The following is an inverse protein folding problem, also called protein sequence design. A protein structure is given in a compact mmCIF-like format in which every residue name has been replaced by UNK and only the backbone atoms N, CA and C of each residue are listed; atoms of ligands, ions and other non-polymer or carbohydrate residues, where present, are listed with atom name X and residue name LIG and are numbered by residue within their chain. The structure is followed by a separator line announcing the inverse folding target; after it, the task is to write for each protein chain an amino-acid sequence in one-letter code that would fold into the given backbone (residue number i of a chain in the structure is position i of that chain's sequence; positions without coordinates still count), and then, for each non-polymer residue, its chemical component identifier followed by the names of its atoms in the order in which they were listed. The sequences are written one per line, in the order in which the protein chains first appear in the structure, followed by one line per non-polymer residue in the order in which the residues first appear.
data_IF_971428312594
#
_entry.id   IF_971428312594
#
_cell.length_a   1.000
_cell.length_b   1.000
_cell.length_c   1.000
_cell.angle_alpha   90.00
_cell.angle_beta   90.00
_cell.angle_gamma   90.00
#
_symmetry.space_group_name_H-M   'P 1'
#
loop_
_entity.id
_entity.type
_entity.pdbx_description
1 polymer ?
#
# COMPACT_ATOMS: atom_id res chain seq x y z
N UNK A 1 -7.60 -23.74 8.65
CA UNK A 1 -7.90 -22.29 8.72
C UNK A 1 -6.86 -21.76 9.87
N UNK A 2 -6.59 -20.45 9.19
CA UNK A 2 -5.82 -19.52 9.37
C UNK A 2 -6.32 -18.38 10.58
N UNK A 3 -5.91 -17.53 10.99
CA UNK A 3 -6.29 -16.69 11.99
C UNK A 3 -7.14 -15.69 11.45
N UNK A 4 -6.94 -15.29 10.28
CA UNK A 4 -8.34 -14.39 9.38
C UNK A 4 -8.75 -14.97 7.75
N UNK A 5 -8.08 -16.11 8.02
CA UNK A 5 -8.49 -17.44 6.18
C UNK A 5 -8.84 -18.54 6.46
N UNK A 6 -9.66 -18.96 5.52
CA UNK A 6 -9.82 -20.16 5.40
C UNK A 6 -9.17 -20.78 4.15
N UNK A 7 -7.79 -21.38 4.16
CA UNK A 7 -7.05 -21.84 3.47
C UNK A 7 -7.63 -22.74 2.72
N UNK A 8 -7.55 -22.99 1.32
CA UNK A 8 -8.67 -24.19 0.24
C UNK A 8 -7.01 -24.21 -0.51
N UNK A 9 -6.56 -25.67 -0.39
CA UNK A 9 -5.34 -26.43 -0.87
C UNK A 9 -5.37 -26.09 -2.05
N UNK A 10 -4.35 -25.82 -2.85
CA UNK A 10 -4.46 -26.21 -4.69
C UNK A 10 -4.76 -27.40 -4.93
N UNK A 11 -5.60 -27.52 -6.20
CA UNK A 11 -5.70 -28.84 -6.74
C UNK A 11 -4.68 -28.51 -8.38
N UNK A 12 -4.43 -29.85 -9.58
CA UNK A 12 -4.03 -29.88 -10.50
C UNK A 12 -4.71 -28.34 -11.43
N UNK A 13 -5.83 -27.98 -11.55
CA UNK A 13 -6.87 -26.92 -11.77
C UNK A 13 -7.02 -25.84 -11.45
N UNK A 14 -6.61 -25.61 -10.12
CA UNK A 14 -6.55 -24.76 -9.06
C UNK A 14 -5.79 -24.15 -8.37
N UNK A 15 -5.08 -22.67 -8.30
CA UNK A 15 -4.11 -22.18 -7.65
C UNK A 15 -4.75 -22.16 -5.86
N UNK A 16 -4.17 -22.33 -4.88
CA UNK A 16 -4.07 -21.93 -3.66
C UNK A 16 -4.79 -20.77 -3.57
N UNK A 17 -5.98 -20.79 -2.61
CA UNK A 17 -7.16 -20.09 -2.35
C UNK A 17 -7.46 -19.81 -1.02
N UNK A 18 -7.35 -18.17 -0.71
CA UNK A 18 -7.77 -18.02 0.69
C UNK A 18 -9.23 -17.33 1.06
N UNK A 19 -9.69 -17.64 1.25
CA UNK A 19 -11.27 -17.12 1.65
C UNK A 19 -11.11 -16.63 2.71
N UNK A 20 -11.90 -15.58 3.09
CA UNK A 20 -11.49 -14.28 4.23
C UNK A 20 -13.40 -14.15 4.87
N UNK A 21 -13.52 -14.94 5.96
CA UNK A 21 -15.12 -14.69 6.05
C UNK A 21 -15.53 -13.01 6.29
N UNK A 22 -16.33 -12.10 5.95
CA UNK A 22 -16.30 -10.88 6.26
C UNK A 22 -18.05 -10.46 6.25
N UNK A 23 -18.52 -9.74 7.46
CA UNK A 23 -19.65 -9.12 7.28
C UNK A 23 -19.21 -7.54 6.29
N UNK A 24 -20.17 -6.83 5.93
CA UNK A 24 -20.21 -5.97 5.59
C UNK A 24 -20.36 -4.84 6.45
N UNK A 25 -19.15 -3.71 6.21
CA UNK A 25 -19.22 -2.65 6.97
C UNK A 25 -19.68 -1.47 6.47
N UNK A 26 -20.57 -0.57 7.44
CA UNK A 26 -21.12 0.84 6.19
C UNK A 26 -20.51 1.60 7.09
N UNK A 27 -19.27 2.63 6.73
CA UNK A 27 -18.73 3.76 7.30
C UNK A 27 -19.83 4.97 6.62
N UNK A 28 -20.47 5.40 7.98
CA UNK A 28 -21.44 6.24 8.29
C UNK A 28 -20.71 8.13 8.20
N UNK A 29 -19.13 8.30 8.80
CA UNK A 29 -18.29 9.36 8.92
C UNK A 29 -18.59 10.48 8.39
N UNK A 30 -19.09 10.00 6.51
CA UNK A 30 -19.13 11.72 5.69
C UNK A 30 -20.69 11.72 5.85
N UNK A 31 -21.66 11.07 6.22
CA UNK A 31 -22.99 11.33 6.33
C UNK A 31 -23.24 12.42 7.02
N UNK A 32 -23.40 13.72 6.40
CA UNK A 32 -24.05 15.23 6.90
C UNK A 32 -25.42 14.98 6.86
N UNK A 33 -26.22 14.23 5.86
CA UNK A 33 -27.64 14.20 5.76
C UNK A 33 -28.40 13.20 6.36
N UNK A 34 -28.17 12.08 7.56
CA UNK A 34 -28.51 10.60 7.54
C UNK A 34 -29.66 10.11 6.94
N UNK A 35 -28.84 10.15 5.32
CA UNK A 35 -28.88 9.09 4.48
C UNK A 35 -28.61 7.76 4.56
N UNK A 36 -29.16 6.56 4.99
CA UNK A 36 -29.25 5.34 4.97
C UNK A 36 -27.87 4.83 3.49
N UNK A 37 -28.29 5.55 2.52
CA UNK A 37 -27.52 4.97 1.71
C UNK A 37 -26.19 5.75 1.49
N UNK A 38 -25.59 6.90 2.15
CA UNK A 38 -24.83 7.99 2.24
C UNK A 38 -23.76 6.71 3.13
N UNK A 39 -23.02 6.11 2.77
CA UNK A 39 -21.96 5.08 3.78
C UNK A 39 -20.76 4.74 2.40
N UNK A 40 -19.49 4.53 2.99
CA UNK A 40 -18.58 3.95 2.59
C UNK A 40 -18.90 2.75 2.38
N UNK A 41 -18.68 1.77 1.91
CA UNK A 41 -18.47 0.61 1.91
C UNK A 41 -17.06 -0.09 2.54
N UNK A 42 -17.48 -0.43 3.72
CA UNK A 42 -15.95 -1.82 3.61
C UNK A 42 -16.59 -3.32 3.98
N UNK A 43 -15.79 -3.83 4.55
CA UNK A 43 -15.62 -5.36 5.20
C UNK A 43 -15.12 -5.49 6.78
N UNK A 44 -15.92 -6.20 7.70
CA UNK A 44 -15.19 -6.21 9.25
C UNK A 44 -15.22 -7.66 8.95
N UNK A 45 -14.15 -7.75 9.93
CA UNK A 45 -13.91 -9.81 10.21
C UNK A 45 -13.61 -9.41 11.45
N UNK A 46 -14.13 -10.65 12.31
CA UNK A 46 -13.67 -11.01 13.25
C UNK A 46 -12.95 -12.35 13.41
N UNK A 47 -11.36 -11.70 13.82
CA UNK A 47 -10.70 -13.20 14.09
C UNK A 47 -11.16 -13.85 15.06
N UNK A 48 -10.45 -15.07 15.08
CA UNK A 48 -10.69 -16.34 16.11
C UNK A 48 -10.15 -16.15 17.83
N UNK A 49 -9.48 -14.94 17.62
CA UNK A 49 -8.61 -14.49 18.79
C UNK A 49 -9.53 -13.26 19.37
N UNK A 50 -10.46 -12.61 18.74
CA UNK A 50 -11.52 -11.72 18.69
C UNK A 50 -11.14 -10.13 18.41
N UNK A 51 -10.34 -10.14 17.69
CA UNK A 51 -10.05 -9.16 17.15
C UNK A 51 -10.97 -8.56 16.20
N UNK A 52 -11.31 -7.23 15.88
CA UNK A 52 -11.76 -6.38 15.05
C UNK A 52 -11.09 -5.76 13.90
N UNK A 53 -11.51 -6.09 12.60
CA UNK A 53 -10.68 -5.79 11.66
C UNK A 53 -11.74 -5.00 10.80
N UNK A 54 -11.46 -3.94 10.52
CA UNK A 54 -12.07 -2.88 9.17
C UNK A 54 -10.93 -2.90 8.05
N UNK A 55 -11.67 -3.04 7.12
CA UNK A 55 -11.07 -2.79 5.74
C UNK A 55 -11.69 -2.63 4.57
N UNK A 56 -11.36 -1.60 3.59
CA UNK A 56 -11.99 -1.05 2.32
C UNK A 56 -11.19 -1.59 1.51
N UNK A 57 -11.78 -3.13 0.86
CA UNK A 57 -10.75 -3.42 -0.40
C UNK A 57 -11.75 -3.41 -1.82
N UNK A 58 -12.97 -3.00 -1.69
CA UNK A 58 -13.06 -2.31 -2.91
C UNK A 58 -12.90 -0.80 -3.14
N UNK A 59 -13.01 0.25 -2.17
CA UNK A 59 -12.14 1.60 -2.47
C UNK A 59 -10.53 1.50 -2.67
N UNK A 60 -10.21 0.41 -2.33
CA UNK A 60 -8.55 0.51 -2.71
C UNK A 60 -8.67 -0.17 -3.80
N UNK A 61 -9.48 -0.83 -4.84
CA UNK A 61 -9.56 -1.45 -6.16
C UNK A 61 -9.61 0.11 -6.96
N UNK A 62 -10.67 0.46 -6.47
CA UNK A 62 -11.21 1.67 -7.11
C UNK A 62 -10.39 2.80 -7.66
N UNK A 63 -9.45 3.28 -6.28
CA UNK A 63 -8.81 4.12 -6.11
C UNK A 63 -7.35 4.07 -7.63
N UNK A 64 -6.57 2.14 -7.02
CA UNK A 64 -5.70 1.99 -7.82
C UNK A 64 -6.15 2.15 -9.03
N UNK A 65 -7.46 1.97 -9.44
CA UNK A 65 -7.76 1.98 -11.01
C UNK A 65 -7.68 3.50 -11.59
N UNK A 66 -8.47 4.26 -10.80
CA UNK A 66 -8.52 5.84 -11.22
C UNK A 66 -7.19 6.30 -11.35
N UNK A 67 -6.23 6.18 -10.00
CA UNK A 67 -4.63 6.32 -10.23
C UNK A 67 -3.77 6.00 -11.22
N UNK A 68 -4.15 4.64 -11.61
CA UNK A 68 -3.30 3.77 -12.95
C UNK A 68 -3.97 4.94 -14.32
N UNK A 69 -4.98 4.87 -14.23
CA UNK A 69 -5.88 5.72 -15.58
C UNK A 69 -5.20 7.33 -15.63
N UNK A 70 -5.45 7.62 -14.22
CA UNK A 70 -4.72 9.28 -13.84
C UNK A 70 -3.01 9.71 -14.21
N UNK A 71 -2.17 8.50 -14.42
CA UNK A 71 -1.03 8.07 -14.38
C UNK A 71 -0.36 7.63 -15.51
N UNK A 72 -1.54 7.82 -17.08
CA UNK A 72 -0.52 7.07 -18.11
C UNK A 72 -0.41 5.47 -17.70
N UNK A 73 -1.13 4.56 -17.43
CA UNK A 73 -0.45 3.02 -16.25
C UNK A 73 0.77 3.53 -15.89
N UNK A 74 1.41 4.60 -15.74
CA UNK A 74 2.65 4.44 -14.89
C UNK A 74 2.59 3.90 -13.49
N UNK A 75 1.60 4.38 -12.59
CA UNK A 75 1.72 3.76 -11.22
C UNK A 75 1.65 2.49 -10.92
N UNK A 76 0.60 1.50 -11.53
CA UNK A 76 0.97 0.10 -10.99
C UNK A 76 2.22 -0.63 -11.68
N UNK A 77 3.08 0.06 -12.98
CA UNK A 77 3.81 -0.42 -13.44
C UNK A 77 5.08 -0.16 -12.78
N UNK A 78 5.11 1.05 -11.84
CA UNK A 78 6.44 1.26 -10.63
C UNK A 78 5.63 0.84 -9.44
N UNK A 79 4.31 0.24 -9.21
CA UNK A 79 4.47 -0.63 -8.17
C UNK A 79 4.74 -2.53 -8.34
N UNK A 80 4.59 -2.67 -9.32
CA UNK A 80 5.25 -4.11 -9.77
C UNK A 80 6.71 -3.49 -9.36
N UNK A 81 7.19 -3.18 -9.96
CA UNK A 81 8.85 -3.06 -9.93
C UNK A 81 9.44 -3.24 -8.67
N UNK A 82 9.07 -2.02 -7.79
CA UNK A 82 8.64 -1.72 -6.60
C UNK A 82 8.82 -3.02 -5.44
N UNK A 83 7.62 -4.17 -5.95
CA UNK A 83 7.12 -4.84 -5.21
C UNK A 83 8.44 -6.31 -5.14
N UNK A 84 8.42 -6.31 -6.40
CA UNK A 84 9.81 -7.17 -7.22
C UNK A 84 11.06 -7.17 -6.66
N UNK A 85 11.75 -5.68 -6.35
CA UNK A 85 12.54 -5.65 -5.69
C UNK A 85 12.70 -6.19 -4.51
N UNK A 86 11.13 -5.48 -3.57
CA UNK A 86 11.10 -5.64 -2.38
C UNK A 86 11.54 -7.19 -1.88
N UNK A 87 10.81 -8.21 -2.54
CA UNK A 87 10.85 -9.51 -2.72
C UNK A 87 11.68 -10.33 -2.33
N UNK A 88 12.87 -9.92 -3.54
CA UNK A 88 14.45 -9.80 -3.93
C UNK A 88 15.21 -9.49 -3.00
N UNK A 89 15.05 -8.02 -2.24
CA UNK A 89 15.93 -7.74 -0.91
C UNK A 89 15.46 -8.37 0.39
N UNK A 90 14.03 -9.16 -0.11
CA UNK A 90 13.59 -10.21 1.59
C UNK A 90 14.17 -11.59 1.02
N UNK A 91 14.79 -11.95 -0.16
CA UNK A 91 15.30 -13.06 -0.41
C UNK A 91 16.46 -13.22 -0.15
N UNK A 92 17.41 -11.91 -0.06
CA UNK A 92 18.47 -11.67 0.53
C UNK A 92 18.92 -11.61 1.54
N UNK A 93 18.25 -11.86 2.16
CA UNK A 93 18.03 -11.15 4.21
C UNK A 93 18.68 -10.11 4.05
N UNK A 94 17.89 -9.05 3.25
CA UNK A 94 18.21 -7.42 3.42
C UNK A 94 17.47 -6.98 4.86
N UNK A 95 18.13 -6.72 5.70
CA UNK A 95 17.24 -6.22 7.09
C UNK A 95 16.28 -5.26 6.85
N UNK A 96 16.04 -4.19 6.09
CA UNK A 96 15.09 -2.85 6.10
C UNK A 96 14.29 -3.61 4.95
N UNK A 97 14.23 -4.55 4.43
CA UNK A 97 13.06 -5.39 3.55
C UNK A 97 12.16 -5.97 4.16
N UNK A 98 12.42 -6.41 5.43
CA UNK A 98 11.81 -7.68 6.36
C UNK A 98 10.86 -6.98 6.95
N UNK A 99 9.67 -7.87 7.06
CA UNK A 99 8.38 -7.82 6.91
C UNK A 99 8.02 -6.17 6.51
N UNK A 100 8.59 -5.97 5.50
CA UNK A 100 7.82 -5.35 4.61
C UNK A 100 6.51 -5.39 4.11
N UNK A 101 5.27 -4.98 3.91
CA UNK A 101 4.35 -5.39 2.90
C UNK A 101 4.21 -4.51 1.72
N UNK A 102 3.87 -5.88 0.73
CA UNK A 102 3.27 -5.29 -0.81
C UNK A 102 2.44 -4.08 -0.58
N UNK A 103 1.08 -4.23 0.31
CA UNK A 103 0.34 -3.08 0.62
C UNK A 103 0.64 -1.69 1.19
N UNK A 104 1.61 -1.87 2.01
CA UNK A 104 2.12 -0.72 2.49
C UNK A 104 2.83 -0.39 1.51
N UNK A 105 3.60 -0.92 0.50
CA UNK A 105 4.28 -0.39 -0.46
C UNK A 105 3.67 0.28 -1.46
N UNK A 106 2.83 -0.73 -2.26
CA UNK A 106 1.96 0.40 -2.68
C UNK A 106 0.89 1.49 -2.38
N UNK A 107 0.10 1.24 -1.33
CA UNK A 107 -0.45 2.79 -0.49
C UNK A 107 1.39 4.41 -0.40
N UNK A 108 2.27 4.05 0.05
CA UNK A 108 3.45 4.71 -0.34
C UNK A 108 3.44 5.48 -1.59
N UNK A 109 2.90 4.51 -2.45
CA UNK A 109 3.30 5.22 -3.93
C UNK A 109 1.88 5.66 -4.36
N UNK A 110 0.92 5.31 -3.39
CA UNK A 110 -0.79 5.86 -3.78
C UNK A 110 -0.34 7.55 -3.49
N UNK A 111 0.03 7.65 -2.46
CA UNK A 111 0.53 9.15 -1.85
C UNK A 111 1.43 10.25 -2.75
N UNK A 112 1.97 9.65 -3.30
CA UNK A 112 2.38 10.35 -4.65
C UNK A 112 2.24 11.46 -5.38
N UNK A 113 1.91 12.15 -5.62
CA UNK A 113 0.95 13.09 -6.41
C UNK A 113 1.17 12.56 -7.89
N UNK A 114 0.34 12.73 -8.96
CA UNK A 114 -0.17 12.10 -10.02
C UNK A 114 0.71 12.86 -10.80
N UNK A 115 1.09 14.09 -10.66
CA UNK A 115 2.15 14.82 -11.80
C UNK A 115 3.25 14.62 -11.72
N UNK A 116 4.00 13.96 -11.07
CA UNK A 116 5.34 13.21 -11.25
C UNK A 116 5.17 12.05 -11.82
N UNK A 117 3.87 11.58 -12.06
CA UNK A 117 3.98 10.35 -12.70
C UNK A 117 3.94 10.90 -14.49
N UNK A 118 3.20 11.51 -14.65
CA UNK A 118 2.41 12.25 -15.74
C UNK A 118 4.08 13.02 -16.26
N UNK A 119 4.45 13.78 -15.85
CA UNK A 119 5.47 14.61 -16.53
C UNK A 119 6.71 13.77 -16.62
N UNK A 120 7.09 13.03 -16.17
CA UNK A 120 7.96 12.04 -16.60
C UNK A 120 7.64 10.58 -17.06
N UNK A 121 6.50 10.52 -17.89
CA UNK A 121 5.63 9.29 -18.57
C UNK A 121 6.30 8.85 -19.49
N UNK A 122 7.24 10.03 -20.30
CA UNK A 122 8.10 9.26 -21.37
C UNK A 122 9.33 8.82 -21.11
N UNK A 123 10.16 8.80 -19.99
CA UNK A 123 11.17 8.49 -19.52
C UNK A 123 11.35 6.46 -20.02
N UNK A 124 12.52 5.98 -19.47
CA UNK A 124 12.63 4.67 -19.50
C UNK A 124 11.94 4.52 -18.12
N UNK A 125 11.34 3.31 -18.01
CA UNK A 125 10.87 3.22 -16.79
C UNK A 125 11.51 2.58 -15.41
N UNK A 126 12.90 2.66 -15.67
CA UNK A 126 13.95 2.57 -14.80
C UNK A 126 13.83 3.81 -13.92
N UNK A 127 14.43 4.76 -15.25
CA UNK A 127 14.74 6.17 -15.09
C UNK A 127 13.66 6.64 -14.00
N UNK A 128 12.62 6.47 -14.49
CA UNK A 128 11.35 7.27 -14.06
C UNK A 128 11.09 6.22 -12.68
N UNK A 129 11.50 5.56 -12.22
CA UNK A 129 11.20 4.45 -11.05
C UNK A 129 12.17 5.28 -10.16
N UNK A 130 13.56 5.60 -10.30
CA UNK A 130 14.46 6.19 -9.54
C UNK A 130 14.03 7.30 -9.09
N UNK A 131 13.82 8.27 -10.09
CA UNK A 131 13.00 9.85 -9.71
C UNK A 131 11.95 9.21 -8.47
N UNK A 132 11.17 8.62 -9.09
CA UNK A 132 9.56 8.49 -7.99
C UNK A 132 10.34 7.86 -6.39
N UNK A 133 11.28 7.13 -6.42
CA UNK A 133 11.83 6.64 -5.23
C UNK A 133 12.90 8.13 -4.43
N UNK A 134 13.02 8.94 -5.16
CA UNK A 134 13.68 9.96 -4.92
C UNK A 134 12.74 10.91 -4.19
N UNK A 135 11.29 11.50 -4.86
CA UNK A 135 10.50 11.89 -4.53
C UNK A 135 9.67 11.39 -3.54
N UNK A 136 9.89 10.28 -3.29
CA UNK A 136 9.13 9.13 -2.48
C UNK A 136 9.54 9.44 -0.84
N UNK A 137 11.11 9.45 -1.24
CA UNK A 137 12.26 9.69 0.23
C UNK A 137 11.97 10.61 0.72
N UNK A 138 11.88 12.14 -0.30
CA UNK A 138 12.03 12.98 0.73
C UNK A 138 10.98 13.90 0.73
N UNK A 139 9.49 13.31 0.66
CA UNK A 139 8.57 13.47 1.07
C UNK A 139 8.38 12.59 2.62
N UNK A 140 8.43 11.91 2.67
CA UNK A 140 8.52 10.11 3.98
C UNK A 140 9.88 10.94 5.12
N UNK A 141 10.78 11.96 4.73
CA UNK A 141 11.48 12.73 5.67
C UNK A 141 10.91 13.88 5.74
N UNK A 142 10.21 14.89 5.07
CA UNK A 142 9.25 15.97 4.79
C UNK A 142 8.59 16.29 6.13
N UNK A 143 7.29 14.94 6.10
CA UNK A 143 6.62 14.88 6.43
C UNK A 143 6.02 14.41 7.94
N UNK A 144 6.13 15.91 8.51
CA UNK A 144 6.20 16.08 10.27
C UNK A 144 4.46 15.70 10.41
N UNK A 145 3.67 15.62 9.72
CA UNK A 145 2.10 15.68 10.41
C UNK A 145 1.57 14.19 10.46
N UNK A 146 2.69 13.53 9.61
CA UNK A 146 2.04 11.77 9.50
C UNK A 146 0.88 11.71 8.49
N UNK A 147 0.25 11.94 7.23
CA UNK A 147 -0.59 12.71 6.57
C UNK A 147 -0.71 11.67 5.23
N UNK A 148 -0.07 10.63 6.28
CA UNK A 148 0.23 9.27 5.12
C UNK A 148 -0.99 8.14 4.90
N UNK A 149 -1.96 7.83 3.88
CA UNK A 149 -3.36 7.02 3.79
C UNK A 149 -2.58 6.07 3.19
N UNK A 150 -3.31 4.95 3.82
CA UNK A 150 -3.63 3.27 2.66
C UNK A 150 -4.31 3.55 1.21
N UNK A 151 -4.14 2.78 0.48
CA UNK A 151 -3.98 3.12 -0.55
C UNK A 151 -6.09 3.09 -0.52
N UNK A 152 -6.69 2.73 0.02
CA UNK A 152 -8.25 2.90 0.06
C UNK A 152 -8.15 4.66 0.47
N UNK A 153 -7.32 5.21 0.68
CA UNK A 153 -7.84 6.49 1.18
C UNK A 153 -8.08 7.39 2.48
N UNK A 154 -8.43 5.96 2.64
CA UNK A 154 -9.78 6.38 4.26
C UNK A 154 -8.68 6.32 5.76
N UNK A 155 -7.97 5.02 5.45
CA UNK A 155 -7.19 4.87 6.67
C UNK A 155 -5.89 5.51 6.84
N UNK A 156 -5.12 6.03 7.79
CA UNK A 156 -3.81 6.10 8.49
C UNK A 156 -2.64 5.34 7.38
N UNK A 157 -2.07 5.49 6.77
CA UNK A 157 -0.88 4.10 6.61
C UNK A 157 -0.23 4.04 7.91
N UNK A 158 0.52 5.06 8.28
CA UNK A 158 1.33 4.79 9.59
C UNK A 158 0.53 5.49 10.99
N UNK A 159 0.67 4.09 11.99
CA UNK A 159 -0.22 4.59 13.20
C UNK A 159 0.08 5.73 13.92
N UNK A 160 -0.28 7.07 14.59
CA UNK A 160 0.38 7.76 15.36
C UNK A 160 0.21 6.80 16.84
N UNK A 161 1.31 6.20 16.97
CA UNK A 161 1.64 5.80 18.44
C UNK A 161 2.40 6.77 19.18
N UNK A 162 1.43 7.40 20.04
CA UNK A 162 2.14 8.79 21.07
C UNK A 162 3.31 8.77 21.69
N UNK A 163 3.54 7.60 21.86
CA UNK A 163 5.33 6.92 22.24
C UNK A 163 6.53 6.91 21.66
N UNK A 164 7.04 8.53 21.29
CA UNK A 164 8.40 8.56 21.06
C UNK A 164 8.72 8.07 19.52
N UNK A 165 8.93 8.48 18.53
CA UNK A 165 9.23 8.01 16.99
C UNK A 165 8.25 7.25 16.63
N UNK A 166 7.79 7.41 15.31
CA UNK A 166 6.69 6.53 14.58
C UNK A 166 8.09 5.41 13.76
N UNK A 167 7.81 4.28 15.15
CA UNK A 167 9.30 3.26 14.40
C UNK A 167 8.83 2.56 12.82
N UNK A 168 7.51 2.54 12.94
CA UNK A 168 7.01 2.05 11.81
C UNK A 168 7.03 2.98 10.48
N UNK A 169 6.78 4.29 10.69
CA UNK A 169 7.09 5.04 9.27
C UNK A 169 8.73 4.93 9.41
N UNK A 170 9.59 5.25 10.18
CA UNK A 170 11.37 5.30 10.10
C UNK A 170 11.44 3.61 9.73
N UNK A 171 10.46 2.81 9.64
CA UNK A 171 11.01 1.15 9.33
C UNK A 171 10.83 1.33 7.85
N UNK A 172 9.86 2.07 7.20
CA UNK A 172 9.54 2.48 5.64
C UNK A 172 10.60 3.71 5.44
N UNK A 173 11.00 4.73 6.28
CA UNK A 173 12.31 5.22 5.86
C UNK A 173 13.60 4.56 5.37
N UNK A 174 13.79 3.84 6.55
CA UNK A 174 14.75 3.00 6.07
C UNK A 174 15.39 1.98 4.88
N UNK A 175 13.33 1.48 4.59
CA UNK A 175 13.49 0.21 3.86
C UNK A 175 13.76 1.15 2.41
N UNK A 176 13.03 2.64 2.13
CA UNK A 176 13.04 3.01 0.89
C UNK A 176 14.77 4.06 0.81
N UNK A 177 14.86 3.91 1.60
CA UNK A 177 16.78 4.34 1.82
C UNK A 177 17.19 3.32 1.09
N UNK A 178 17.37 2.26 1.98
CA UNK A 178 18.22 0.89 1.09
C UNK A 178 17.68 0.74 -0.05
N UNK A 179 16.29 0.22 -1.06
CA UNK A 179 16.21 0.15 -2.18
C UNK A 179 16.42 1.14 -2.97
N UNK A 180 16.77 2.01 -3.05
CA UNK A 180 17.65 3.46 -3.56
C UNK A 180 18.75 2.91 -3.83
N UNK A 181 19.47 2.14 -2.83
CA UNK A 181 20.99 2.06 -3.17
C UNK A 181 21.32 0.42 -3.88
N UNK A 182 20.28 -0.30 -3.80
CA UNK A 182 19.62 -1.51 -3.91
C UNK A 182 19.50 -1.38 -5.76
N UNK A 183 18.46 -0.70 -6.36
CA UNK A 183 18.13 -0.70 -7.52
C UNK A 183 19.12 -0.02 -8.72
N UNK A 184 20.39 1.07 -8.34
CA UNK A 184 20.72 1.73 -8.97
C UNK A 184 20.75 1.44 -10.38
N UNK A 185 19.74 1.97 -11.18
CA UNK A 185 19.99 1.83 -12.16
C UNK A 185 20.90 2.55 -13.13
N UNK A 186 21.42 1.77 -14.24
CA UNK A 186 22.80 2.09 -14.89
C UNK A 186 21.97 2.43 -16.38
N UNK A 187 21.27 3.45 -16.93
CA UNK A 187 20.90 3.37 -18.22
C UNK A 187 20.84 2.74 -19.56
#
# INVERSE_FOLDING_TARGET
RHDKCINIKPTRERNNIDIVPALQYRNYTQDFYKNEENYIEGTFIKTDKGEEIINYPFKHLENSYIKHDKTYRRYRKLVRIMKYLMYDMQKENIAEAKNVSSFKVESLLFNVNNMYYITNSNMKLGEHFQEILNILWQMLLSDTNNRWVEANGIKPLFLNNLSLIDTEKQKYVSFISKLKYYFRYFG
#
